data_IF_349698866527
#
_entry.id   IF_349698866527
#
_cell.length_a   1.000
_cell.length_b   1.000
_cell.length_c   1.000
_cell.angle_alpha   90.00
_cell.angle_beta   90.00
_cell.angle_gamma   90.00
#
_symmetry.space_group_name_H-M   'P 1'
#
loop_
_entity.id
_entity.type
_entity.pdbx_description
1 polymer ?
#
# COMPACT_ATOMS: atom_id res chain seq x y z
N UNK A 1 -35.90 -23.63 23.43
CA UNK A 1 -35.83 -24.03 21.99
C UNK A 1 -36.75 -23.12 20.77
N UNK A 2 -36.89 -21.59 21.25
CA UNK A 2 -37.86 -21.42 20.42
C UNK A 2 -37.44 -20.18 19.71
N UNK A 3 -36.69 -19.42 20.39
CA UNK A 3 -35.95 -17.73 20.59
C UNK A 3 -35.02 -17.80 19.29
N UNK A 4 -34.16 -18.49 19.05
CA UNK A 4 -33.16 -19.04 17.70
C UNK A 4 -34.18 -19.26 16.52
N UNK A 5 -34.76 -19.45 16.60
CA UNK A 5 -35.70 -19.68 15.02
C UNK A 5 -36.69 -18.28 14.47
N UNK A 6 -37.01 -17.31 15.68
CA UNK A 6 -36.79 -15.86 15.40
C UNK A 6 -35.54 -14.79 14.93
N UNK A 7 -34.49 -15.37 15.03
CA UNK A 7 -33.48 -14.52 14.93
C UNK A 7 -33.22 -14.55 13.15
N UNK A 8 -33.56 -16.00 12.88
CA UNK A 8 -32.33 -16.56 11.70
C UNK A 8 -34.15 -16.16 10.54
N UNK A 9 -35.21 -16.17 11.21
CA UNK A 9 -36.35 -15.47 10.10
C UNK A 9 -36.04 -13.93 9.39
N UNK A 10 -35.55 -13.01 10.74
CA UNK A 10 -35.59 -11.95 10.53
C UNK A 10 -34.62 -11.02 9.71
N UNK A 11 -33.77 -12.16 9.21
CA UNK A 11 -32.42 -11.64 9.17
C UNK A 11 -32.37 -12.10 7.22
N UNK A 12 -33.31 -12.89 6.50
CA UNK A 12 -33.41 -13.11 5.54
C UNK A 12 -34.61 -12.15 5.00
N UNK A 13 -35.49 -11.70 5.40
CA UNK A 13 -36.49 -10.80 4.84
C UNK A 13 -35.72 -9.30 4.76
N UNK A 14 -34.78 -9.11 5.40
CA UNK A 14 -33.86 -7.87 5.05
C UNK A 14 -32.73 -7.68 3.48
N UNK A 15 -32.90 -8.95 3.14
CA UNK A 15 -31.84 -9.14 2.37
C UNK A 15 -32.49 -8.94 0.87
N UNK A 16 -33.74 -9.74 0.83
CA UNK A 16 -34.43 -9.46 -0.65
C UNK A 16 -34.86 -8.36 -1.10
N UNK A 17 -35.13 -7.79 0.02
CA UNK A 17 -35.85 -6.06 0.05
C UNK A 17 -34.22 -5.38 -0.73
N UNK A 18 -33.55 -5.56 -0.13
CA UNK A 18 -32.48 -4.54 -0.69
C UNK A 18 -31.76 -4.91 -2.23
N UNK A 19 -32.07 -6.20 -2.45
CA UNK A 19 -31.74 -6.36 -3.86
C UNK A 19 -32.68 -6.05 -5.15
N UNK A 20 -34.24 -5.75 -4.71
CA UNK A 20 -35.06 -5.33 -5.56
C UNK A 20 -35.28 -3.61 -5.54
N UNK A 21 -34.03 -2.96 -4.84
CA UNK A 21 -33.62 -1.69 -5.19
C UNK A 21 -32.45 -1.46 -5.98
N UNK A 22 -32.05 -1.85 -6.37
CA UNK A 22 -30.73 -1.89 -7.23
C UNK A 22 -31.02 -1.99 -9.02
N UNK A 23 -31.82 -1.93 -8.59
CA UNK A 23 -32.40 -3.06 -10.55
C UNK A 23 -32.77 -1.84 -11.09
N UNK A 24 -33.51 -0.53 -10.55
CA UNK A 24 -34.15 0.18 -11.56
C UNK A 24 -33.69 1.46 -11.76
N UNK A 25 -32.63 1.90 -12.23
CA UNK A 25 -31.65 3.16 -12.45
C UNK A 25 -30.81 2.96 -13.37
N UNK A 26 -31.09 2.86 -14.21
CA UNK A 26 -30.20 2.85 -15.60
C UNK A 26 -30.71 2.81 -17.10
N UNK A 27 -31.52 2.85 -17.21
CA UNK A 27 -31.83 3.78 -18.84
C UNK A 27 -32.56 4.72 -18.75
N UNK A 28 -32.52 5.43 -20.13
CA UNK A 28 -33.12 6.72 -20.78
C UNK A 28 -31.96 7.44 -21.15
N UNK A 29 -31.37 7.82 -22.31
CA UNK A 29 -32.25 7.96 -23.71
C UNK A 29 -31.41 9.17 -24.31
N UNK A 30 -30.24 9.19 -25.51
CA UNK A 30 -30.01 9.93 -26.39
C UNK A 30 -30.68 9.64 -27.53
N UNK A 31 -31.50 10.07 -28.59
CA UNK A 31 -32.03 10.51 -29.87
C UNK A 31 -30.92 9.81 -30.91
N UNK A 32 -31.52 9.08 -32.03
CA UNK A 32 -31.57 8.99 -32.93
C UNK A 32 -30.84 9.54 -34.37
N UNK A 33 -30.36 7.80 -35.06
CA UNK A 33 -30.51 8.15 -36.25
C UNK A 33 -30.59 6.76 -37.13
N UNK A 34 -31.78 6.31 -37.68
CA UNK A 34 -31.71 5.23 -38.83
C UNK A 34 -31.58 3.82 -38.77
N UNK A 35 -33.01 3.23 -39.26
CA UNK A 35 -32.92 2.61 -40.35
C UNK A 35 -32.63 0.92 -39.98
N UNK A 36 -33.66 -0.02 -39.23
CA UNK A 36 -35.01 -0.98 -40.21
C UNK A 36 -33.65 -1.83 -40.35
N UNK A 37 -34.08 -3.36 -39.53
CA UNK A 37 -35.53 -4.04 -40.03
C UNK A 37 -35.26 -5.83 -39.00
N UNK A 38 -36.47 -5.98 -38.81
CA UNK A 38 -36.96 -6.80 -37.87
C UNK A 38 -36.20 -7.72 -38.68
N UNK A 39 -35.67 -9.01 -37.70
CA UNK A 39 -36.76 -10.42 -37.35
C UNK A 39 -36.12 -11.75 -36.39
N UNK A 40 -36.38 -12.18 -35.61
CA UNK A 40 -36.83 -13.49 -34.85
C UNK A 40 -35.76 -13.85 -34.31
N UNK A 41 -36.38 -14.43 -32.79
CA UNK A 41 -35.72 -15.41 -31.42
C UNK A 41 -35.42 -16.31 -32.31
N UNK A 42 -33.93 -17.09 -32.55
CA UNK A 42 -32.93 -17.88 -31.95
C UNK A 42 -31.80 -17.98 -30.92
N UNK A 43 -32.63 -18.87 -30.21
CA UNK A 43 -31.80 -19.58 -29.20
C UNK A 43 -30.12 -19.43 -29.00
N UNK A 44 -29.49 -18.58 -27.93
CA UNK A 44 -28.04 -18.70 -27.78
C UNK A 44 -27.73 -19.66 -27.68
N UNK A 45 -26.87 -20.26 -29.04
CA UNK A 45 -25.66 -21.32 -28.98
C UNK A 45 -24.38 -20.66 -28.88
N UNK A 46 -23.41 -20.57 -27.43
CA UNK A 46 -22.41 -20.02 -27.53
C UNK A 46 -21.47 -20.20 -28.21
N UNK A 47 -21.07 -20.49 -29.05
CA UNK A 47 -20.69 -21.36 -30.21
C UNK A 47 -20.61 -20.34 -31.69
N UNK A 48 -21.07 -18.90 -31.48
CA UNK A 48 -21.36 -18.23 -33.07
C UNK A 48 -19.99 -17.23 -32.92
N UNK A 49 -19.97 -16.96 -31.77
CA UNK A 49 -18.99 -15.79 -30.89
C UNK A 49 -17.43 -15.54 -31.53
N UNK A 50 -16.73 -16.69 -32.27
CA UNK A 50 -15.27 -17.01 -32.37
C UNK A 50 -15.27 -17.34 -34.19
N UNK A 51 -16.20 -17.55 -34.71
CA UNK A 51 -15.86 -17.58 -36.26
C UNK A 51 -16.65 -17.49 -37.16
N UNK A 52 -16.99 -16.18 -37.86
CA UNK A 52 -16.96 -15.88 -38.82
C UNK A 52 -16.80 -14.46 -39.77
N UNK A 53 -16.47 -13.54 -38.54
CA UNK A 53 -15.61 -12.34 -39.21
C UNK A 53 -14.50 -11.51 -38.13
N UNK A 54 -13.57 -13.17 -37.67
CA UNK A 54 -12.06 -12.82 -37.25
C UNK A 54 -11.37 -12.78 -38.59
N UNK A 55 -11.24 -11.71 -39.06
CA UNK A 55 -10.37 -10.65 -39.64
C UNK A 55 -8.92 -11.61 -39.54
N UNK A 56 -8.42 -12.21 -40.65
CA UNK A 56 -7.16 -12.43 -40.43
C UNK A 56 -6.44 -11.61 -40.40
N UNK A 57 -6.29 -10.99 -39.11
CA UNK A 57 -5.41 -9.81 -38.70
C UNK A 57 -4.02 -10.81 -38.45
N UNK A 58 -3.45 -10.52 -40.23
CA UNK A 58 -1.86 -11.13 -40.09
C UNK A 58 -1.50 -10.02 -39.09
N UNK A 59 -1.36 -10.33 -37.67
CA UNK A 59 -0.27 -9.97 -36.56
C UNK A 59 1.31 -9.56 -37.39
N UNK A 60 1.49 -8.28 -37.81
CA UNK A 60 2.77 -8.42 -38.26
C UNK A 60 3.70 -8.84 -36.88
N UNK A 61 3.82 -10.35 -38.03
CA UNK A 61 5.12 -10.82 -37.16
C UNK A 61 6.09 -9.98 -37.00
N UNK A 62 6.64 -9.37 -35.93
CA UNK A 62 7.73 -8.39 -36.17
C UNK A 62 9.32 -9.28 -36.44
N UNK A 63 9.31 -8.77 -37.24
CA UNK A 63 10.77 -9.61 -37.98
C UNK A 63 11.75 -8.76 -37.29
N UNK A 64 11.78 -8.93 -35.60
CA UNK A 64 13.40 -8.99 -34.69
C UNK A 64 13.53 -10.32 -35.78
N UNK A 65 15.33 -10.31 -36.12
CA UNK A 65 15.82 -11.71 -35.81
C UNK A 65 16.39 -11.83 -34.52
N UNK A 66 15.90 -13.60 -34.09
CA UNK A 66 16.23 -13.93 -32.54
C UNK A 66 17.26 -12.51 -31.95
N UNK A 67 18.09 -12.52 -32.53
CA UNK A 67 19.21 -12.09 -32.23
C UNK A 67 19.24 -10.32 -32.04
N UNK A 68 18.48 -9.68 -32.51
CA UNK A 68 17.66 -8.16 -31.97
C UNK A 68 17.07 -8.57 -31.04
N UNK A 69 16.26 -9.47 -30.90
CA UNK A 69 15.68 -9.53 -29.72
C UNK A 69 16.24 -9.76 -28.09
N UNK A 70 17.56 -10.70 -28.52
CA UNK A 70 18.30 -10.92 -27.92
C UNK A 70 19.35 -9.67 -27.23
N UNK A 71 19.38 -8.62 -28.63
CA UNK A 71 20.91 -7.60 -28.10
C UNK A 71 19.77 -6.08 -27.54
N UNK A 72 18.44 -6.49 -27.99
CA UNK A 72 17.04 -5.56 -26.81
C UNK A 72 17.48 -6.33 -25.41
N UNK A 73 17.07 -6.79 -25.15
CA UNK A 73 16.84 -7.63 -23.79
C UNK A 73 18.09 -7.14 -23.33
N UNK A 74 19.50 -8.35 -23.45
CA UNK A 74 20.72 -8.16 -23.25
C UNK A 74 21.39 -6.61 -23.30
N UNK A 75 20.73 -5.61 -24.09
CA UNK A 75 20.92 -4.34 -23.58
C UNK A 75 20.51 -3.38 -22.57
N UNK A 76 19.09 -4.15 -22.20
CA UNK A 76 18.53 -3.46 -21.13
C UNK A 76 18.89 -4.10 -20.18
N UNK A 77 19.30 -5.66 -20.01
CA UNK A 77 19.70 -6.32 -18.76
C UNK A 77 21.41 -5.49 -18.33
N UNK A 78 22.03 -5.45 -19.19
CA UNK A 78 23.24 -5.03 -19.27
C UNK A 78 23.79 -3.43 -18.65
N UNK A 79 22.38 -2.83 -19.06
CA UNK A 79 22.29 -1.47 -18.47
C UNK A 79 21.50 -1.77 -17.14
N UNK A 80 20.67 -2.71 -17.14
CA UNK A 80 20.25 -2.61 -15.14
C UNK A 80 21.56 -3.96 -15.11
N UNK A 81 22.43 -4.12 -15.42
CA UNK A 81 23.67 -4.75 -14.90
C UNK A 81 24.99 -4.02 -14.50
N UNK A 82 25.14 -2.62 -15.32
CA UNK A 82 25.92 -1.88 -14.77
C UNK A 82 25.99 -0.80 -13.43
N UNK A 83 24.83 -0.78 -13.01
CA UNK A 83 24.31 0.34 -12.37
C UNK A 83 23.79 0.48 -10.77
N UNK A 84 23.50 -0.88 -10.58
CA UNK A 84 21.91 -1.51 -9.77
C UNK A 84 22.74 -2.16 -8.79
N UNK A 85 23.55 -3.21 -9.09
CA UNK A 85 24.04 -4.32 -7.79
C UNK A 85 24.77 -3.66 -6.68
N UNK A 86 25.04 -2.42 -7.11
CA UNK A 86 26.08 -2.04 -5.76
C UNK A 86 24.71 -1.63 -4.82
N UNK A 87 23.55 -0.74 -5.68
CA UNK A 87 22.44 0.34 -5.14
C UNK A 87 21.27 -1.33 -4.37
N UNK A 88 21.12 -2.04 -5.06
CA UNK A 88 20.50 -3.14 -4.56
C UNK A 88 20.33 -4.29 -3.05
N UNK A 89 21.92 -4.05 -3.39
CA UNK A 89 22.65 -4.70 -2.18
C UNK A 89 22.66 -4.33 -1.00
N UNK A 90 23.28 -2.65 -1.01
CA UNK A 90 23.85 -1.99 -0.62
C UNK A 90 22.81 -1.29 0.29
N UNK A 91 21.05 -1.06 -0.08
CA UNK A 91 19.94 -0.56 0.37
C UNK A 91 19.66 -1.22 1.20
N UNK A 92 19.50 -2.77 1.91
CA UNK A 92 19.02 -3.55 2.61
C UNK A 92 20.11 -3.29 3.78
N UNK A 93 21.36 -3.31 3.31
CA UNK A 93 22.64 -3.44 4.67
C UNK A 93 22.86 -1.90 5.36
N UNK A 94 22.24 -1.09 4.50
CA UNK A 94 22.53 0.25 5.06
C UNK A 94 20.84 0.06 6.10
N UNK A 95 19.79 0.01 5.48
CA UNK A 95 18.48 0.12 6.19
C UNK A 95 18.31 -1.14 7.37
N UNK A 96 19.14 -2.27 7.43
CA UNK A 96 18.57 -2.84 8.84
C UNK A 96 19.60 -2.06 9.92
N UNK A 97 20.98 -1.43 9.99
CA UNK A 97 21.45 -1.00 11.24
C UNK A 97 20.52 0.33 11.11
N UNK A 98 19.99 1.13 10.39
CA UNK A 98 18.67 1.96 10.67
C UNK A 98 18.00 1.99 11.34
N UNK A 99 17.48 0.66 10.97
CA UNK A 99 16.38 0.46 12.13
C UNK A 99 16.60 -0.12 13.30
N UNK A 100 17.65 -0.86 13.44
CA UNK A 100 18.27 -1.23 14.49
C UNK A 100 18.49 0.29 15.56
N UNK A 101 18.72 0.99 15.02
CA UNK A 101 18.82 2.12 15.67
C UNK A 101 17.82 3.15 15.60
N UNK A 102 16.57 2.74 15.67
CA UNK A 102 15.46 4.21 15.71
C UNK A 102 15.10 3.87 16.59
N UNK A 103 15.58 3.57 17.67
CA UNK A 103 14.62 3.77 18.84
C UNK A 103 13.95 2.37 19.15
N UNK A 104 13.79 1.66 18.05
CA UNK A 104 12.41 0.63 18.49
C UNK A 104 13.10 -1.23 19.11
N UNK A 105 14.67 -0.81 18.56
CA UNK A 105 14.96 -2.11 18.75
C UNK A 105 16.26 -1.92 19.82
N UNK A 106 16.87 -1.01 19.95
CA UNK A 106 17.52 -0.36 20.82
C UNK A 106 17.21 1.03 21.41
N UNK A 107 17.12 1.34 22.77
CA UNK A 107 16.72 2.62 23.38
C UNK A 107 18.16 3.41 23.12
N UNK A 108 17.85 4.99 22.81
CA UNK A 108 18.39 5.80 22.59
C UNK A 108 19.83 6.01 23.44
N UNK A 109 19.56 6.03 24.47
CA UNK A 109 20.43 5.70 25.96
C UNK A 109 21.67 4.98 26.23
N UNK A 110 21.47 3.54 25.23
CA UNK A 110 21.99 2.53 25.25
C UNK A 110 22.99 2.79 24.27
N UNK A 111 22.67 3.93 23.67
CA UNK A 111 23.72 4.09 22.39
C UNK A 111 25.05 4.47 21.81
N UNK A 112 26.29 4.45 22.14
CA UNK A 112 27.84 4.78 22.36
C UNK A 112 27.63 6.17 21.25
N UNK A 113 28.59 7.29 22.24
CA UNK A 113 28.35 8.92 21.17
C UNK A 113 28.95 8.66 19.93
N UNK A 114 29.91 8.00 19.36
CA UNK A 114 30.27 8.13 18.42
C UNK A 114 29.29 7.50 17.43
N UNK A 115 28.38 6.64 17.54
CA UNK A 115 27.46 6.45 16.56
C UNK A 115 26.12 7.57 16.59
N UNK A 116 26.01 8.33 17.71
CA UNK A 116 24.90 9.27 18.26
C UNK A 116 24.55 10.09 16.90
N UNK A 117 25.47 10.63 16.13
CA UNK A 117 25.14 11.59 14.73
C UNK A 117 24.82 10.68 13.58
N UNK A 118 24.85 9.47 13.48
CA UNK A 118 24.32 8.73 12.70
C UNK A 118 23.18 8.71 13.00
N UNK A 119 22.35 8.55 13.81
CA UNK A 119 21.24 8.20 14.36
C UNK A 119 20.22 9.32 13.81
N UNK A 120 20.69 10.64 14.08
CA UNK A 120 20.21 12.32 14.34
C UNK A 120 20.02 12.54 12.86
N UNK A 121 20.72 11.64 11.71
CA UNK A 121 20.30 11.04 10.18
C UNK A 121 19.35 10.83 9.98
N UNK A 122 19.10 9.41 10.81
CA UNK A 122 18.29 8.53 9.91
C UNK A 122 16.57 9.00 10.06
N UNK A 123 16.32 9.21 8.71
CA UNK A 123 14.03 9.44 8.63
C UNK A 123 13.26 8.66 9.85
N UNK A 124 14.14 7.05 9.98
CA UNK A 124 13.85 6.35 10.47
C UNK A 124 13.00 6.42 11.88
N UNK A 125 14.25 7.34 12.57
CA UNK A 125 14.17 7.48 14.02
C UNK A 125 13.07 8.07 14.12
N UNK A 126 13.04 9.73 13.37
CA UNK A 126 11.73 10.96 13.28
C UNK A 126 10.60 10.28 13.08
N UNK A 127 10.48 9.20 12.28
CA UNK A 127 9.27 8.35 11.75
C UNK A 127 8.67 7.72 12.89
N UNK A 128 9.57 6.96 14.03
CA UNK A 128 8.82 6.13 14.48
C UNK A 128 9.01 7.30 16.29
N UNK A 129 9.57 7.59 16.59
CA UNK A 129 9.22 8.75 16.98
C UNK A 129 7.87 9.57 17.54
N UNK A 130 8.08 10.10 15.82
CA UNK A 130 6.50 11.02 15.52
C UNK A 130 5.38 10.16 15.68
N UNK A 131 5.25 8.87 15.50
CA UNK A 131 3.98 8.13 15.19
C UNK A 131 3.67 7.10 16.65
N UNK A 132 4.91 7.04 17.22
CA UNK A 132 4.45 6.68 18.68
C UNK A 132 3.89 7.94 19.42
N UNK A 133 4.54 8.73 19.29
CA UNK A 133 3.76 10.04 20.25
C UNK A 133 1.96 10.43 19.53
N UNK A 134 2.27 10.02 18.23
CA UNK A 134 0.93 10.65 17.73
C UNK A 134 -0.22 9.75 17.88
N UNK A 135 0.28 8.25 18.52
CA UNK A 135 -0.59 6.72 18.70
C UNK A 135 -0.94 7.11 20.23
N UNK A 136 0.14 7.43 21.11
CA UNK A 136 -0.23 7.44 22.08
C UNK A 136 -0.13 9.05 23.29
N UNK A 137 0.51 9.84 22.39
CA UNK A 137 0.33 11.18 23.48
C UNK A 137 -0.88 11.82 23.11
N UNK A 138 -0.53 13.25 23.70
CA UNK A 138 -1.60 14.32 23.43
C UNK A 138 -3.21 13.99 24.32
N UNK A 139 -2.04 13.46 25.08
CA UNK A 139 -3.59 13.84 26.90
C UNK A 139 -4.62 12.41 26.35
N UNK A 140 -4.23 11.29 25.63
CA UNK A 140 -5.08 10.29 25.13
C UNK A 140 -5.92 9.28 26.14
N UNK A 141 -7.36 9.14 26.14
CA UNK A 141 -7.30 8.41 27.60
C UNK A 141 -7.20 6.62 27.44
N UNK A 142 -6.81 6.59 28.79
CA UNK A 142 -6.51 4.85 29.32
C UNK A 142 -7.03 3.61 28.06
N UNK A 143 -6.13 3.09 27.53
CA UNK A 143 -7.18 2.07 26.50
C UNK A 143 -7.45 0.75 27.14
N UNK A 144 -9.03 0.12 27.25
CA UNK A 144 -9.65 -1.03 27.24
C UNK A 144 -8.76 -2.27 27.09
N UNK A 145 -9.02 -2.69 28.29
CA UNK A 145 -8.19 -3.79 28.32
C UNK A 145 -9.01 -5.17 28.88
N UNK A 146 -9.39 -6.15 28.54
CA UNK A 146 -10.23 -7.64 28.42
C UNK A 146 -9.77 -8.51 29.31
N UNK A 147 -8.14 -8.69 29.60
CA UNK A 147 -7.27 -9.68 30.86
C UNK A 147 -7.13 -8.40 31.79
N UNK A 148 -7.03 -9.50 32.89
CA UNK A 148 -6.93 -8.94 34.19
C UNK A 148 -5.47 -8.61 34.42
N UNK A 149 -4.34 -8.95 33.83
CA UNK A 149 -3.10 -8.12 33.49
C UNK A 149 -2.99 -7.40 32.63
N UNK A 150 -2.87 -5.84 32.57
CA UNK A 150 -2.61 -5.32 31.37
C UNK A 150 -1.40 -4.16 31.61
N UNK A 151 -0.22 -4.85 31.48
CA UNK A 151 1.19 -4.08 31.32
C UNK A 151 0.89 -2.68 30.63
N UNK A 152 0.77 -2.17 28.96
CA UNK A 152 0.13 -1.30 28.48
C UNK A 152 -0.93 -0.57 28.43
N UNK A 153 -1.07 -0.42 29.64
CA UNK A 153 -2.83 0.35 29.82
C UNK A 153 -2.69 1.80 29.83
N UNK A 154 -1.71 2.29 30.34
CA UNK A 154 -1.51 3.40 30.11
C UNK A 154 -0.29 3.97 29.32
N UNK A 155 -1.07 5.03 28.04
CA UNK A 155 -0.21 5.16 27.35
C UNK A 155 0.88 6.29 27.56
N UNK A 156 1.13 6.30 28.63
CA UNK A 156 2.13 7.36 29.23
C UNK A 156 3.40 5.74 29.53
N UNK A 157 3.22 5.19 30.04
CA UNK A 157 4.45 3.90 30.52
C UNK A 157 4.60 3.55 29.06
N UNK A 158 3.59 2.97 28.50
CA UNK A 158 4.64 2.64 26.95
C UNK A 158 5.33 3.77 25.94
N UNK A 159 5.28 4.94 26.36
CA UNK A 159 6.22 6.10 25.60
C UNK A 159 7.64 5.95 26.65
N UNK A 160 7.46 5.65 27.70
CA UNK A 160 8.71 5.80 28.46
C UNK A 160 9.55 4.66 28.55
N UNK A 161 8.99 3.30 28.31
CA UNK A 161 9.12 2.10 27.87
C UNK A 161 10.22 2.20 26.59
N UNK A 162 9.03 2.99 25.26
CA UNK A 162 9.58 3.15 24.50
C UNK A 162 10.86 4.50 23.96
N UNK A 163 11.35 5.38 25.62
CA UNK A 163 12.13 6.01 25.56
C UNK A 163 11.50 7.43 24.79
N UNK A 164 10.90 7.56 24.58
CA UNK A 164 10.30 9.26 23.54
C UNK A 164 9.24 9.88 24.56
N UNK A 165 9.42 10.05 26.07
CA UNK A 165 8.61 10.72 26.66
C UNK A 165 9.19 12.11 26.62
N UNK A 166 10.48 12.68 26.35
CA UNK A 166 10.95 13.90 26.20
C UNK A 166 11.21 14.44 24.69
N UNK A 167 10.29 13.38 23.76
CA UNK A 167 10.71 14.25 22.80
C UNK A 167 9.38 15.22 22.08
N UNK A 168 9.33 16.06 21.12
CA UNK A 168 8.67 16.88 20.71
C UNK A 168 7.86 16.41 19.01
N UNK A 169 6.75 16.52 19.15
CA UNK A 169 6.34 16.11 17.83
C UNK A 169 6.58 17.04 17.15
N UNK A 170 6.53 18.61 17.28
CA UNK A 170 7.00 19.34 16.33
C UNK A 170 8.36 19.04 16.08
N UNK A 171 9.17 19.22 16.14
CA UNK A 171 10.65 18.48 16.12
C UNK A 171 10.79 17.41 14.84
N UNK A 172 10.11 16.51 15.41
CA UNK A 172 10.34 15.34 14.65
C UNK A 172 9.47 15.55 13.04
N UNK A 173 8.27 16.54 12.68
CA UNK A 173 7.73 16.12 11.70
C UNK A 173 8.99 17.82 11.11
N UNK A 174 9.51 18.49 11.64
CA UNK A 174 10.90 19.43 10.91
C UNK A 174 11.64 18.86 10.30
N UNK A 175 12.13 18.25 11.69
CA UNK A 175 13.44 17.27 10.64
C UNK A 175 12.93 16.30 9.50
N UNK A 176 12.04 15.66 9.55
CA UNK A 176 11.71 14.76 8.54
C UNK A 176 11.59 15.40 7.30
N UNK A 177 11.20 16.81 7.56
CA UNK A 177 10.54 17.88 6.13
C UNK A 177 12.03 17.80 6.08
N UNK A 178 13.13 18.45 6.62
CA UNK A 178 14.14 18.72 6.19
C UNK A 178 14.77 17.49 5.50
N UNK A 179 15.06 16.37 6.20
CA UNK A 179 15.85 15.20 5.69
C UNK A 179 15.13 15.17 4.37
N UNK A 180 13.89 15.26 4.47
CA UNK A 180 13.42 14.68 3.12
C UNK A 180 13.70 15.50 1.71
N UNK A 181 13.99 17.23 1.82
CA UNK A 181 14.66 17.67 1.20
C UNK A 181 16.34 17.84 0.80
N UNK A 182 16.66 17.56 1.86
CA UNK A 182 18.14 17.41 1.70
C UNK A 182 18.54 15.51 1.04
N UNK A 183 17.98 14.91 1.13
CA UNK A 183 17.83 13.42 0.33
C UNK A 183 17.50 13.74 -0.69
N UNK A 184 16.59 14.20 -1.32
CA UNK A 184 16.05 14.66 -2.72
C UNK A 184 17.07 15.66 -3.39
N UNK A 185 17.83 17.12 -2.62
CA UNK A 185 18.58 17.55 -3.31
C UNK A 185 20.35 16.64 -3.17
N UNK A 186 20.54 15.63 -2.26
CA UNK A 186 21.91 14.82 -2.92
C UNK A 186 21.16 14.11 -3.71
N UNK A 187 20.26 13.48 -3.81
CA UNK A 187 20.33 12.19 -5.16
C UNK A 187 19.56 13.51 -6.10
N UNK A 188 19.77 14.58 -6.72
CA UNK A 188 19.52 15.09 -7.41
C UNK A 188 20.89 15.51 -8.22
N UNK A 189 21.84 15.59 -7.61
CA UNK A 189 23.58 16.35 -7.32
C UNK A 189 24.30 15.45 -7.97
N UNK A 190 23.81 14.04 -7.35
CA UNK A 190 24.69 12.74 -7.80
C UNK A 190 24.19 12.18 -8.82
#
# INVERSE_FOLDING_TARGET
>A
MIIANKLAKGSANNYEDNKNLMNNQGTNNVTNDSVDDSKDVEKANVNSALLNNGIPVKQPRYGNSELQQFYIILRRALLFSRRDWNGVFLAPVMSVPFLLFSGFFVSFDAIPIYLRWITYLSYIRYGFEGTALATYGFDRPKLKCFAEYCHFKSPKITLEELDMDNSSYSIDIIALVAIFFVLRVSAFIF
#
